data_IF_735493647464
#
_entry.id   IF_735493647464
#
_cell.length_a   1.000
_cell.length_b   1.000
_cell.length_c   1.000
_cell.angle_alpha   90.00
_cell.angle_beta   90.00
_cell.angle_gamma   90.00
#
_symmetry.space_group_name_H-M   'P 1'
#
loop_
_entity.id
_entity.type
_entity.pdbx_description
1 polymer ?
#
# COMPACT_ATOMS: atom_id res chain seq x y z
N UNK A 1 10.35 0.07 -19.00
CA UNK A 1 9.21 0.28 -18.59
C UNK A 1 8.83 1.30 -17.53
N UNK A 2 7.86 2.52 -17.88
CA UNK A 2 7.83 3.80 -17.67
C UNK A 2 6.93 3.48 -15.99
N UNK A 3 7.57 4.38 -15.07
CA UNK A 3 6.99 4.42 -14.42
C UNK A 3 5.70 4.84 -14.04
N UNK A 4 4.49 4.22 -14.00
CA UNK A 4 3.00 4.60 -14.38
C UNK A 4 2.77 5.57 -12.51
N UNK A 5 2.50 6.69 -12.79
CA UNK A 5 2.42 7.78 -11.85
C UNK A 5 0.92 7.59 -11.66
N UNK A 6 1.12 7.55 -10.10
CA UNK A 6 -0.61 6.83 -9.60
C UNK A 6 -0.72 8.62 -8.96
N UNK A 7 -2.00 8.86 -9.64
CA UNK A 7 -2.37 10.32 -9.55
C UNK A 7 -3.95 9.88 -8.33
N UNK A 8 -3.78 10.64 -7.52
CA UNK A 8 -4.76 11.24 -6.54
C UNK A 8 -5.99 12.25 -7.17
N UNK A 9 -7.04 11.17 -6.37
CA UNK A 9 -8.78 12.09 -6.42
C UNK A 9 -8.55 14.07 -5.81
N UNK A 10 -9.53 14.22 -6.70
CA UNK A 10 -9.43 15.80 -6.15
C UNK A 10 -11.10 16.70 -6.02
N UNK A 11 -10.95 16.76 -5.10
CA UNK A 11 -12.14 17.40 -4.38
C UNK A 11 -12.19 19.55 -4.79
N UNK A 12 -12.72 19.96 -5.86
CA UNK A 12 -13.29 20.56 -6.41
C UNK A 12 -14.42 21.33 -6.99
N UNK A 13 -14.78 22.34 -6.20
CA UNK A 13 -16.42 23.15 -6.98
C UNK A 13 -16.10 23.63 -7.76
N UNK A 14 -17.52 23.32 -8.74
CA UNK A 14 -17.42 24.12 -10.08
C UNK A 14 -18.37 23.04 -11.00
N UNK A 15 -19.38 23.89 -12.26
CA UNK A 15 -19.99 23.74 -13.19
C UNK A 15 -19.13 22.50 -13.67
N UNK A 16 -19.58 21.50 -14.57
CA UNK A 16 -19.34 20.75 -15.42
C UNK A 16 -19.69 20.96 -16.70
N UNK A 17 -18.52 20.71 -17.91
CA UNK A 17 -18.76 21.06 -19.35
C UNK A 17 -20.21 20.05 -19.22
N UNK A 18 -21.08 20.72 -20.60
CA UNK A 18 -22.25 19.73 -20.91
C UNK A 18 -22.43 19.55 -22.68
N UNK A 19 -23.93 19.30 -22.57
CA UNK A 19 -24.10 19.37 -24.52
C UNK A 19 -23.51 20.42 -25.19
N UNK A 20 -24.05 21.63 -24.55
CA UNK A 20 -23.96 23.06 -24.92
C UNK A 20 -22.00 23.38 -25.30
N UNK A 21 -21.47 22.62 -24.73
CA UNK A 21 -20.21 22.92 -24.74
C UNK A 21 -18.99 21.68 -25.42
N UNK A 22 -19.49 21.28 -25.89
CA UNK A 22 -19.26 19.71 -27.19
C UNK A 22 -18.57 20.79 -28.04
N UNK A 23 -17.14 20.70 -28.36
CA UNK A 23 -16.98 21.53 -29.64
C UNK A 23 -16.42 22.93 -28.76
N UNK A 24 -16.78 23.14 -28.02
CA UNK A 24 -16.17 24.66 -27.43
C UNK A 24 -15.01 25.11 -26.69
N UNK A 25 -14.62 26.55 -26.58
CA UNK A 25 -13.67 26.96 -25.75
C UNK A 25 -14.24 26.75 -24.41
N UNK A 26 -14.02 26.37 -23.07
CA UNK A 26 -14.67 26.67 -21.90
C UNK A 26 -13.79 27.95 -21.71
N UNK A 27 -14.87 28.82 -21.18
CA UNK A 27 -14.64 29.85 -20.12
C UNK A 27 -13.62 29.77 -19.04
N UNK A 28 -12.95 30.74 -18.92
CA UNK A 28 -12.04 30.45 -17.78
C UNK A 28 -12.72 31.19 -16.13
N UNK A 29 -13.35 31.51 -16.29
CA UNK A 29 -14.12 32.69 -15.03
C UNK A 29 -15.49 31.43 -14.61
N UNK A 30 -15.83 30.60 -15.59
CA UNK A 30 -16.84 29.34 -15.18
C UNK A 30 -16.14 28.59 -15.26
N UNK A 31 -15.05 28.52 -15.62
CA UNK A 31 -14.28 26.32 -15.34
C UNK A 31 -13.33 26.83 -13.95
N UNK A 32 -13.03 27.13 -13.59
CA UNK A 32 -12.12 27.86 -13.08
C UNK A 32 -11.36 26.59 -12.40
N UNK A 33 -12.11 25.77 -11.85
CA UNK A 33 -11.38 24.32 -11.09
C UNK A 33 -11.15 23.41 -12.23
N UNK A 34 -11.39 23.23 -13.02
CA UNK A 34 -10.51 22.60 -14.17
C UNK A 34 -9.47 23.37 -14.80
N UNK A 35 -9.60 24.64 -14.57
CA UNK A 35 -8.14 25.41 -15.04
C UNK A 35 -6.84 25.12 -14.47
N UNK A 36 -7.40 25.08 -12.79
CA UNK A 36 -6.62 24.86 -11.94
C UNK A 36 -5.73 23.29 -11.54
N UNK A 37 -6.73 22.63 -11.70
CA UNK A 37 -6.41 21.21 -12.11
C UNK A 37 -5.80 21.14 -13.08
N UNK A 38 -6.19 20.83 -14.34
CA UNK A 38 -5.12 21.03 -16.02
C UNK A 38 -3.85 21.81 -15.33
N UNK A 39 -3.93 22.87 -15.66
CA UNK A 39 -2.91 24.08 -15.83
C UNK A 39 -1.73 24.31 -14.36
N UNK A 40 -2.28 24.00 -13.26
CA UNK A 40 -1.88 24.59 -12.06
C UNK A 40 -1.05 22.91 -11.83
N UNK A 41 -1.93 22.05 -11.72
CA UNK A 41 -1.49 21.01 -10.95
C UNK A 41 -1.46 19.62 -11.81
N UNK A 42 -1.27 19.93 -13.57
CA UNK A 42 -0.76 18.83 -14.49
C UNK A 42 -1.77 18.06 -14.56
N UNK A 43 -2.50 17.46 -14.28
CA UNK A 43 -2.86 15.87 -14.29
C UNK A 43 -3.56 16.23 -15.36
N UNK A 44 -3.18 14.65 -16.31
CA UNK A 44 -4.10 14.37 -17.58
C UNK A 44 -5.20 13.58 -17.78
N UNK A 45 -5.34 12.88 -16.07
CA UNK A 45 -6.70 12.26 -15.85
C UNK A 45 -6.81 12.14 -14.31
N UNK A 46 -8.17 12.73 -14.38
CA UNK A 46 -8.61 12.92 -12.78
C UNK A 46 -10.40 12.59 -12.86
N UNK A 47 -10.92 12.12 -11.65
CA UNK A 47 -12.05 11.77 -11.05
C UNK A 47 -12.64 13.30 -10.41
N UNK A 48 -13.22 13.87 -10.38
CA UNK A 48 -14.41 14.71 -9.09
C UNK A 48 -15.44 14.41 -8.83
N UNK A 49 -16.09 14.76 -7.94
CA UNK A 49 -17.43 15.00 -7.25
C UNK A 49 -17.85 16.36 -7.46
N UNK A 50 -18.89 16.87 -8.93
CA UNK A 50 -19.70 17.61 -8.93
C UNK A 50 -21.11 18.49 -7.97
N UNK A 51 -20.90 19.52 -7.75
CA UNK A 51 -21.86 20.21 -6.83
C UNK A 51 -23.44 19.43 -6.63
N UNK A 52 -23.98 18.41 -7.87
CA UNK A 52 -25.02 17.94 -7.82
C UNK A 52 -24.46 16.10 -7.28
N UNK A 53 -23.22 15.96 -6.51
CA UNK A 53 -22.59 14.85 -6.27
C UNK A 53 -22.46 13.95 -7.19
N UNK A 54 -22.71 14.35 -8.65
CA UNK A 54 -22.42 13.21 -9.55
C UNK A 54 -20.54 13.33 -9.87
N UNK A 55 -20.32 11.77 -10.03
CA UNK A 55 -19.17 11.51 -10.06
C UNK A 55 -18.75 11.40 -11.60
N UNK A 56 -17.64 12.01 -11.94
CA UNK A 56 -17.26 12.28 -13.42
C UNK A 56 -15.80 12.37 -13.71
N UNK A 57 -15.63 11.90 -14.79
CA UNK A 57 -13.78 11.22 -15.28
C UNK A 57 -13.84 11.91 -16.18
N UNK A 58 -12.54 12.92 -16.20
CA UNK A 58 -11.82 13.64 -17.25
C UNK A 58 -10.67 13.28 -17.79
N UNK A 59 -10.42 13.20 -19.20
CA UNK A 59 -9.18 12.57 -20.05
C UNK A 59 -8.56 14.29 -20.47
N UNK A 60 -7.29 14.62 -20.55
CA UNK A 60 -7.18 16.05 -21.01
C UNK A 60 -6.02 15.48 -21.95
N UNK A 61 -6.04 16.03 -22.90
CA UNK A 61 -4.82 15.54 -24.11
C UNK A 61 -4.01 17.48 -24.16
N UNK A 62 -2.92 17.10 -24.87
CA UNK A 62 -2.18 18.05 -25.25
C UNK A 62 -2.45 19.14 -26.43
N UNK A 63 -3.27 18.11 -27.32
CA UNK A 63 -4.13 19.07 -28.01
C UNK A 63 -5.43 18.04 -28.88
N UNK A 64 -6.13 18.23 -29.68
CA UNK A 64 -7.19 18.00 -30.35
C UNK A 64 -6.12 16.73 -31.45
N UNK A 65 -5.06 16.88 -31.92
CA UNK A 65 -4.67 16.06 -32.34
C UNK A 65 -4.07 14.65 -32.29
N UNK A 66 -3.86 14.61 -30.76
CA UNK A 66 -3.13 13.63 -29.71
C UNK A 66 -4.32 13.54 -29.29
N UNK A 67 -5.75 13.76 -29.08
CA UNK A 67 -7.05 12.96 -28.88
C UNK A 67 -7.19 11.79 -30.01
N UNK A 68 -6.53 12.51 -31.61
CA UNK A 68 -7.11 12.04 -32.47
C UNK A 68 -7.03 10.83 -32.63
N UNK A 69 -5.30 10.83 -32.20
CA UNK A 69 -4.11 9.50 -31.99
C UNK A 69 -4.89 8.87 -31.21
N UNK A 70 -5.31 8.91 -30.10
CA UNK A 70 -5.32 8.40 -28.70
C UNK A 70 -6.42 7.78 -28.54
N UNK A 71 -7.70 8.25 -29.36
CA UNK A 71 -9.09 7.71 -28.80
C UNK A 71 -9.54 7.26 -30.48
N UNK A 72 -9.67 5.53 -30.21
CA UNK A 72 -10.42 5.21 -31.42
C UNK A 72 -11.52 3.89 -31.21
N UNK A 73 -12.79 4.43 -30.77
CA UNK A 73 -13.81 3.84 -30.90
C UNK A 73 -14.14 4.07 -29.79
N UNK A 74 -15.14 3.03 -29.06
CA UNK A 74 -15.99 3.68 -27.34
C UNK A 74 -14.92 3.30 -26.55
N UNK A 75 -14.96 4.14 -25.69
CA UNK A 75 -13.81 3.75 -24.55
C UNK A 75 -14.44 2.74 -23.67
N UNK A 76 -13.61 2.32 -22.80
CA UNK A 76 -14.29 0.88 -21.72
C UNK A 76 -13.67 1.34 -20.80
N UNK A 77 -14.08 1.07 -19.30
CA UNK A 77 -13.48 1.02 -17.95
C UNK A 77 -13.29 -0.24 -17.24
N UNK A 78 -12.17 -0.11 -16.64
CA UNK A 78 -11.67 -1.58 -16.00
C UNK A 78 -11.29 -1.50 -14.78
N UNK A 79 -11.89 -2.32 -13.72
CA UNK A 79 -11.44 -2.21 -12.49
C UNK A 79 -10.05 -3.39 -12.08
N UNK A 80 -8.88 -2.94 -11.31
CA UNK A 80 -8.27 -3.83 -10.97
C UNK A 80 -7.55 -3.66 -9.22
N UNK A 81 -7.34 -4.25 -8.40
CA UNK A 81 -6.49 -3.84 -7.12
C UNK A 81 -5.06 -4.00 -7.36
N UNK A 82 -4.25 -3.33 -6.90
CA UNK A 82 -3.21 -2.97 -7.24
C UNK A 82 -2.37 -2.83 -5.11
N UNK A 83 -1.29 -3.43 -5.05
CA UNK A 83 -1.37 -3.22 -3.38
C UNK A 83 -2.00 -2.34 -2.53
N UNK A 84 -2.98 -2.13 -1.85
CA UNK A 84 -3.87 -1.16 -1.06
C UNK A 84 -4.54 -0.24 -1.82
N UNK A 85 -4.65 -0.25 -3.22
CA UNK A 85 -5.53 0.71 -3.93
C UNK A 85 -6.33 -0.08 -4.47
N UNK A 86 -7.43 0.15 -5.27
CA UNK A 86 -8.43 -0.07 -6.25
C UNK A 86 -7.91 0.96 -7.50
N UNK A 87 -7.89 0.52 -8.45
CA UNK A 87 -7.62 1.19 -9.99
C UNK A 87 -8.51 1.40 -10.96
N UNK A 88 -9.37 2.40 -11.39
CA UNK A 88 -9.87 2.68 -12.52
C UNK A 88 -9.05 2.75 -13.65
N UNK A 89 -9.19 1.80 -14.83
CA UNK A 89 -8.69 2.03 -15.98
C UNK A 89 -9.57 2.67 -17.03
N UNK A 90 -9.22 3.33 -17.52
CA UNK A 90 -10.29 4.34 -19.00
C UNK A 90 -9.15 3.42 -19.68
N UNK A 91 -9.75 2.72 -21.04
CA UNK A 91 -9.22 2.30 -22.19
C UNK A 91 -9.87 3.24 -23.44
N UNK A 92 -8.76 3.70 -24.06
CA UNK A 92 -9.52 4.54 -25.02
C UNK A 92 -8.95 4.12 -26.11
N UNK A 93 -8.01 3.56 -26.87
CA UNK A 93 -7.26 2.56 -27.97
C UNK A 93 -7.26 1.70 -27.14
N UNK A 94 -7.72 0.36 -27.75
CA UNK A 94 -7.64 -1.00 -27.69
C UNK A 94 -7.52 -1.50 -28.99
N UNK A 95 -5.75 -1.04 -28.91
CA UNK A 95 -4.93 -1.62 -30.01
C UNK A 95 -4.55 -2.84 -29.48
N UNK A 96 -4.64 -4.20 -30.13
CA UNK A 96 -4.38 -5.26 -29.33
C UNK A 96 -3.02 -5.63 -29.19
N UNK A 97 -1.48 -4.45 -29.69
CA UNK A 97 -0.40 -4.78 -29.48
C UNK A 97 0.22 -3.92 -28.66
N UNK A 98 -0.60 -2.69 -28.07
CA UNK A 98 -0.25 -1.11 -26.90
C UNK A 98 -1.52 -1.07 -26.79
N UNK A 99 -2.90 -0.98 -25.99
CA UNK A 99 -3.48 -0.38 -25.73
C UNK A 99 -3.14 0.51 -24.50
N UNK A 100 -4.16 1.57 -24.96
CA UNK A 100 -3.88 3.08 -24.35
C UNK A 100 -4.94 3.42 -23.30
N UNK A 101 -4.23 3.40 -22.04
CA UNK A 101 -5.06 3.14 -20.97
C UNK A 101 -4.63 4.05 -19.60
N UNK A 102 -5.64 5.22 -18.90
CA UNK A 102 -5.42 5.68 -18.34
C UNK A 102 -6.05 5.50 -17.00
N UNK A 103 -5.04 4.96 -15.98
CA UNK A 103 -5.09 4.88 -14.45
C UNK A 103 -5.35 5.75 -13.59
N UNK A 104 -6.87 5.31 -12.96
CA UNK A 104 -7.50 6.71 -11.92
C UNK A 104 -6.74 5.44 -10.24
N UNK A 105 -6.64 6.12 -9.18
CA UNK A 105 -6.04 5.19 -8.15
C UNK A 105 -6.82 5.50 -6.76
N UNK A 106 -7.58 4.96 -6.17
CA UNK A 106 -8.09 4.72 -5.43
C UNK A 106 -7.65 4.26 -4.03
N UNK A 107 -7.52 5.02 -2.60
CA UNK A 107 -7.17 4.34 -1.76
C UNK A 107 -8.60 4.35 -0.73
N UNK A 108 -8.98 3.05 -0.65
CA UNK A 108 -10.67 2.84 -0.23
C UNK A 108 -10.62 3.79 1.46
N UNK A 109 -10.25 3.84 2.41
CA UNK A 109 -9.74 4.78 3.55
C UNK A 109 -9.69 6.15 3.57
N UNK A 110 -9.37 6.79 2.30
CA UNK A 110 -9.73 8.19 2.62
C UNK A 110 -11.21 8.57 1.96
N UNK A 111 -11.41 9.23 3.02
CA UNK A 111 -12.88 9.60 2.72
C UNK A 111 -13.81 9.82 1.90
N UNK A 112 -12.86 10.98 0.61
CA UNK A 112 -13.21 11.73 0.02
C UNK A 112 -13.44 10.67 -1.15
N UNK A 113 -12.49 9.75 -1.60
CA UNK A 113 -12.31 8.63 -2.09
C UNK A 113 -13.16 7.71 -2.30
N UNK A 114 -13.90 7.46 -1.12
CA UNK A 114 -14.68 6.27 -0.81
C UNK A 114 -16.11 6.88 -1.69
N UNK A 115 -16.21 8.60 -0.85
CA UNK A 115 -17.22 8.82 -1.72
C UNK A 115 -17.46 8.96 -3.22
N UNK A 116 -16.58 9.38 -3.82
CA UNK A 116 -16.57 9.21 -5.17
C UNK A 116 -16.84 8.14 -5.08
N UNK A 117 -16.16 7.37 -4.95
CA UNK A 117 -16.48 5.76 -5.74
C UNK A 117 -17.60 5.10 -5.48
N UNK A 118 -18.00 5.56 -4.42
CA UNK A 118 -19.80 4.91 -4.29
C UNK A 118 -20.79 5.75 -4.98
N UNK A 119 -20.59 7.09 -5.30
CA UNK A 119 -21.02 7.43 -6.40
C UNK A 119 -20.95 7.39 -7.29
N UNK A 120 -19.95 6.76 -7.99
CA UNK A 120 -19.47 6.12 -9.43
C UNK A 120 -20.08 5.20 -9.14
N UNK A 121 -20.55 4.23 -8.93
CA UNK A 121 -20.78 2.76 -8.74
C UNK A 121 -22.36 2.64 -8.94
N UNK A 122 -23.28 3.47 -7.70
CA UNK A 122 -24.32 3.75 -7.79
C UNK A 122 -25.11 4.70 -8.59
N UNK A 123 -24.07 5.38 -9.53
CA UNK A 123 -24.90 5.93 -10.99
C UNK A 123 -25.32 5.30 -12.12
N UNK A 124 -26.23 5.18 -12.47
CA UNK A 124 -26.78 4.53 -13.88
C UNK A 124 -26.12 5.05 -15.16
N UNK A 125 -25.40 5.83 -15.28
CA UNK A 125 -24.09 6.26 -16.25
C UNK A 125 -22.85 7.14 -15.62
N UNK A 126 -21.74 7.04 -16.05
CA UNK A 126 -20.30 7.38 -16.35
C UNK A 126 -20.57 7.95 -17.21
N UNK A 127 -20.12 9.72 -16.74
CA UNK A 127 -20.02 10.84 -17.36
C UNK A 127 -17.77 10.73 -17.70
N UNK A 128 -17.80 10.37 -18.90
CA UNK A 128 -16.01 10.70 -19.17
C UNK A 128 -15.71 12.13 -20.36
N UNK A 129 -15.59 12.83 -19.70
CA UNK A 129 -15.47 14.39 -20.46
C UNK A 129 -14.01 14.13 -20.70
N UNK A 130 -13.99 14.56 -22.35
CA UNK A 130 -12.26 14.67 -23.21
C UNK A 130 -12.22 16.13 -23.39
N UNK A 131 -10.73 16.29 -22.91
CA UNK A 131 -10.75 18.00 -22.63
C UNK A 131 -9.61 17.83 -23.63
N UNK A 132 -8.92 18.91 -24.61
CA UNK A 132 -7.92 18.89 -25.07
C UNK A 132 -7.14 20.60 -24.69
N UNK A 133 -5.94 20.85 -24.65
CA UNK A 133 -5.23 22.00 -24.23
C UNK A 133 -4.95 22.75 -26.09
N UNK A 134 -5.74 23.96 -25.75
CA UNK A 134 -5.13 24.76 -27.22
C UNK A 134 -4.70 26.02 -26.97
N UNK A 135 -3.58 26.61 -26.83
CA UNK A 135 -3.12 27.71 -26.84
C UNK A 135 -3.27 28.38 -25.18
N UNK A 136 -3.25 27.46 -24.08
CA UNK A 136 -3.74 27.27 -22.71
C UNK A 136 -5.19 27.27 -22.37
N UNK A 137 -5.62 27.08 -23.09
CA UNK A 137 -7.20 27.24 -22.75
C UNK A 137 -7.27 25.79 -22.62
N UNK A 138 -8.98 25.76 -22.33
CA UNK A 138 -9.40 24.14 -22.53
C UNK A 138 -10.89 24.21 -23.40
N UNK A 139 -10.61 23.28 -24.33
CA UNK A 139 -11.32 22.84 -24.92
C UNK A 139 -12.49 21.63 -24.53
N UNK A 140 -13.80 21.50 -24.87
CA UNK A 140 -14.00 20.42 -24.40
C UNK A 140 -14.44 19.68 -25.89
N UNK A 141 -14.25 18.26 -25.58
CA UNK A 141 -14.02 18.25 -27.19
C UNK A 141 -15.72 17.03 -27.36
N UNK A 142 -16.28 16.49 -26.63
CA UNK A 142 -17.16 15.72 -26.21
C UNK A 142 -17.38 15.07 -24.90
N UNK A 143 -18.43 14.55 -24.33
CA UNK A 143 -18.69 13.98 -23.45
C UNK A 143 -19.08 12.54 -23.79
N UNK A 144 -18.25 11.28 -23.39
CA UNK A 144 -18.45 9.97 -23.62
C UNK A 144 -19.84 9.19 -22.44
N UNK A 145 -20.69 8.19 -22.91
CA UNK A 145 -21.08 8.00 -21.39
C UNK A 145 -21.06 6.25 -21.41
N UNK A 146 -20.57 5.91 -20.48
CA UNK A 146 -20.42 4.72 -20.38
C UNK A 146 -21.02 4.44 -19.41
N UNK A 147 -21.33 3.01 -19.20
CA UNK A 147 -22.53 2.62 -18.07
C UNK A 147 -21.72 0.72 -17.45
N UNK A 148 -22.34 0.76 -16.18
CA UNK A 148 -21.47 -0.64 -15.91
C UNK A 148 -22.83 -1.54 -15.55
N UNK A 149 -22.83 -2.65 -16.03
CA UNK A 149 -23.58 -4.23 -15.59
C UNK A 149 -23.78 -4.67 -14.10
N UNK A 150 -24.64 -4.48 -13.48
CA UNK A 150 -24.95 -5.04 -12.56
C UNK A 150 -23.86 -6.32 -11.52
N UNK A 151 -23.43 -7.24 -12.61
CA UNK A 151 -22.68 -7.74 -12.29
C UNK A 151 -20.69 -7.36 -12.28
N UNK A 152 -20.32 -6.41 -12.96
CA UNK A 152 -19.26 -5.11 -12.76
C UNK A 152 -19.43 -4.19 -11.47
N UNK A 153 -20.37 -3.83 -11.18
CA UNK A 153 -20.68 -3.39 -10.28
C UNK A 153 -20.37 -4.02 -8.54
N UNK A 154 -21.03 -5.36 -8.82
CA UNK A 154 -20.71 -5.99 -7.64
C UNK A 154 -19.53 -7.03 -7.46
N UNK A 155 -18.52 -6.62 -8.76
CA UNK A 155 -17.32 -7.13 -8.69
C UNK A 155 -16.25 -6.19 -7.88
N UNK A 156 -17.16 -5.08 -8.06
CA UNK A 156 -16.31 -3.64 -7.67
C UNK A 156 -16.26 -3.48 -5.85
N UNK A 157 -17.59 -4.06 -5.79
CA UNK A 157 -17.97 -3.94 -4.45
C UNK A 157 -17.16 -5.22 -3.62
N UNK A 158 -17.36 -6.32 -4.13
CA UNK A 158 -16.32 -7.18 -3.64
C UNK A 158 -15.02 -7.11 -3.70
N UNK A 159 -14.39 -6.49 -4.65
CA UNK A 159 -13.07 -5.82 -4.60
C UNK A 159 -12.32 -4.61 -3.49
N UNK A 160 -12.94 -3.81 -3.22
CA UNK A 160 -13.66 -2.95 -2.30
C UNK A 160 -13.61 -4.20 -1.05
N UNK A 161 -14.55 -4.64 -0.56
CA UNK A 161 -14.32 -5.68 0.78
C UNK A 161 -12.99 -6.22 0.66
N UNK A 162 -12.51 -6.85 -0.51
CA UNK A 162 -11.52 -7.46 0.07
C UNK A 162 -10.23 -6.64 0.71
N UNK A 163 -9.91 -5.50 0.05
CA UNK A 163 -9.31 -3.93 0.35
C UNK A 163 -9.35 -3.56 1.75
N UNK A 164 -11.16 -3.74 2.22
CA UNK A 164 -11.13 -3.34 3.32
C UNK A 164 -11.13 -4.06 4.77
N UNK A 165 -11.55 -5.52 4.05
CA UNK A 165 -11.17 -6.83 4.94
C UNK A 165 -9.12 -6.80 4.96
N UNK A 166 -8.53 -6.68 3.92
CA UNK A 166 -6.73 -6.76 4.44
C UNK A 166 -6.43 -4.93 5.05
N UNK A 167 -7.18 -4.17 4.58
CA UNK A 167 -6.59 -3.26 5.61
C UNK A 167 -7.24 -3.21 6.82
N UNK A 168 -8.96 -3.52 7.47
CA UNK A 168 -9.55 -3.65 8.83
C UNK A 168 -8.39 -5.09 8.88
N UNK A 169 -8.00 -5.95 8.62
CA UNK A 169 -7.23 -7.44 9.20
C UNK A 169 -5.98 -6.38 9.33
N UNK A 170 -5.23 -5.61 8.74
CA UNK A 170 -4.01 -4.64 9.11
C UNK A 170 -4.39 -4.26 10.65
N UNK A 171 -5.26 -3.39 10.70
CA UNK A 171 -5.68 -2.69 11.82
C UNK A 171 -6.70 -3.74 13.07
N UNK A 172 -6.98 -4.82 12.49
CA UNK A 172 -7.48 -6.18 13.58
C UNK A 172 -6.68 -6.70 14.19
N UNK A 173 -5.28 -6.61 13.73
CA UNK A 173 -3.65 -7.29 14.13
C UNK A 173 -3.38 -6.09 15.21
N UNK A 174 -4.17 -5.07 14.75
CA UNK A 174 -4.04 -3.90 16.25
C UNK A 174 -5.29 -4.14 17.19
N UNK A 175 -6.12 -5.03 17.04
CA UNK A 175 -7.28 -5.08 17.89
C UNK A 175 -6.91 -6.17 17.91
N UNK A 176 -6.80 -6.76 19.63
CA UNK A 176 -6.73 -7.58 20.61
C UNK A 176 -5.05 -8.92 20.25
N UNK A 177 -3.60 -7.93 20.13
CA UNK A 177 -2.76 -8.29 20.70
C UNK A 177 -2.50 -9.07 21.74
N UNK A 178 -2.74 -9.83 22.30
CA UNK A 178 -2.61 -9.95 23.97
C UNK A 178 -0.83 -9.87 23.88
N UNK A 179 -1.22 -8.95 25.28
CA UNK A 179 -0.09 -8.71 25.81
C UNK A 179 0.52 -9.97 26.82
N UNK A 180 1.69 -10.36 26.79
CA UNK A 180 2.56 -11.69 27.67
C UNK A 180 3.71 -11.12 28.33
N UNK A 181 4.19 -11.20 29.60
CA UNK A 181 4.91 -11.06 30.12
C UNK A 181 6.37 -11.23 29.46
N UNK A 182 7.52 -10.58 28.84
CA UNK A 182 8.79 -11.37 28.18
C UNK A 182 9.35 -12.27 28.90
N UNK A 183 9.33 -12.42 30.59
CA UNK A 183 9.93 -13.01 31.35
C UNK A 183 8.96 -14.74 31.41
N UNK A 184 8.43 -14.76 30.46
CA UNK A 184 7.81 -16.17 31.05
C UNK A 184 8.81 -16.81 30.07
N UNK A 185 9.10 -16.27 28.64
CA UNK A 185 9.64 -17.13 27.72
C UNK A 185 10.73 -18.30 28.34
N UNK A 186 10.08 -19.40 27.33
CA UNK A 186 11.51 -20.17 28.22
C UNK A 186 12.77 -20.08 27.59
N UNK A 187 13.43 -20.48 28.58
CA UNK A 187 15.46 -19.97 28.41
C UNK A 187 15.32 -20.24 27.07
N UNK A 188 14.99 -21.62 26.41
CA UNK A 188 15.50 -22.74 25.21
C UNK A 188 15.00 -21.84 24.52
N UNK A 189 14.05 -20.88 24.05
CA UNK A 189 13.28 -20.15 22.87
C UNK A 189 14.02 -18.82 23.08
N UNK A 190 14.53 -18.53 23.78
CA UNK A 190 15.54 -17.14 23.57
C UNK A 190 16.99 -17.53 23.48
N UNK A 191 17.36 -18.67 22.96
CA UNK A 191 18.81 -19.22 22.69
C UNK A 191 18.79 -19.59 21.19
N UNK A 192 17.43 -19.66 20.60
CA UNK A 192 17.43 -20.07 19.33
C UNK A 192 18.17 -19.18 18.04
N UNK A 193 19.25 -19.82 17.23
CA UNK A 193 19.50 -19.17 16.31
C UNK A 193 18.17 -18.37 15.09
N UNK A 194 18.34 -17.65 14.15
CA UNK A 194 17.28 -16.94 13.47
C UNK A 194 18.05 -16.69 11.98
N UNK A 195 17.56 -15.79 11.40
CA UNK A 195 17.43 -14.93 10.68
C UNK A 195 17.75 -13.52 10.67
N UNK A 196 18.37 -12.36 10.73
CA UNK A 196 18.49 -11.11 10.86
C UNK A 196 18.20 -10.64 9.00
N UNK A 197 17.11 -9.56 9.64
CA UNK A 197 17.07 -8.93 7.80
C UNK A 197 17.22 -7.32 8.75
N UNK A 198 18.20 -6.54 8.09
CA UNK A 198 18.88 -5.72 8.30
C UNK A 198 18.76 -4.48 7.53
N UNK A 199 18.72 -3.40 8.32
CA UNK A 199 17.93 -2.12 7.40
C UNK A 199 18.95 -1.01 7.63
N UNK A 200 19.31 0.15 6.74
CA UNK A 200 19.88 1.29 7.00
C UNK A 200 19.00 2.33 7.23
N UNK A 201 19.06 2.55 9.09
CA UNK A 201 18.69 3.26 9.29
C UNK A 201 19.10 4.96 9.25
N UNK A 202 19.69 5.69 8.30
CA UNK A 202 20.24 6.80 7.74
C UNK A 202 19.31 7.22 6.87
N UNK A 203 19.19 6.46 6.04
CA UNK A 203 18.38 6.49 4.66
C UNK A 203 16.72 7.00 4.89
N UNK A 204 16.12 6.86 5.99
CA UNK A 204 14.79 7.10 6.52
C UNK A 204 14.83 8.34 7.75
N UNK A 205 16.15 8.93 8.39
CA UNK A 205 15.99 10.04 8.89
C UNK A 205 15.64 11.50 8.19
N UNK A 206 16.18 11.57 7.14
CA UNK A 206 16.91 12.63 6.15
C UNK A 206 15.50 12.53 5.33
N UNK A 207 14.14 11.98 5.47
CA UNK A 207 12.94 12.40 4.74
C UNK A 207 11.41 12.58 5.88
N UNK A 208 11.42 11.90 6.92
CA UNK A 208 10.25 12.05 7.55
C UNK A 208 10.82 11.38 8.79
N UNK A 209 11.12 11.68 9.77
CA UNK A 209 11.35 11.05 11.35
C UNK A 209 9.85 10.41 11.96
N UNK A 210 8.83 10.66 11.85
CA UNK A 210 7.73 10.26 12.28
C UNK A 210 7.32 8.78 11.64
N UNK A 211 7.96 8.87 9.97
CA UNK A 211 7.20 7.68 9.37
C UNK A 211 7.92 6.24 9.50
N UNK A 212 9.18 5.96 9.63
CA UNK A 212 10.05 5.02 9.10
C UNK A 212 9.87 3.94 10.47
N UNK A 213 9.81 4.28 11.36
CA UNK A 213 9.00 2.93 12.66
C UNK A 213 7.77 2.64 12.25
N UNK A 214 7.06 3.22 11.82
CA UNK A 214 5.84 3.15 11.76
C UNK A 214 5.43 2.19 10.17
N UNK A 215 6.56 2.75 9.05
CA UNK A 215 5.68 2.26 8.14
C UNK A 215 6.77 0.57 8.15
N UNK A 216 8.02 0.23 8.63
CA UNK A 216 8.42 -1.01 9.36
C UNK A 216 7.80 -2.08 10.15
N UNK A 217 6.67 -0.69 10.94
CA UNK A 217 5.85 -2.27 12.26
C UNK A 217 4.48 -2.46 11.35
N UNK A 218 4.01 -1.63 10.54
CA UNK A 218 3.14 -1.98 9.18
C UNK A 218 3.75 -2.94 8.58
N UNK A 219 5.29 -3.13 7.92
CA UNK A 219 5.42 -4.00 7.20
C UNK A 219 5.43 -5.49 7.88
N UNK A 220 6.13 -5.30 9.07
CA UNK A 220 6.17 -6.49 10.06
C UNK A 220 4.86 -7.19 10.44
N UNK A 221 3.19 -6.05 10.33
CA UNK A 221 2.18 -6.48 10.68
C UNK A 221 1.58 -7.41 9.26
N UNK A 222 2.45 -6.86 7.88
CA UNK A 222 1.93 -7.14 6.81
C UNK A 222 2.66 -8.76 6.43
N UNK A 223 4.22 -8.61 6.74
CA UNK A 223 4.23 -10.37 6.85
C UNK A 223 3.53 -11.30 8.02
N UNK A 224 3.21 -10.91 8.86
CA UNK A 224 2.56 -11.79 9.58
C UNK A 224 1.49 -11.67 9.42
N UNK A 225 1.02 -10.69 8.98
CA UNK A 225 -0.57 -11.35 7.94
C UNK A 225 -0.71 -12.04 6.92
N UNK A 226 0.09 -12.14 5.53
CA UNK A 226 0.54 -12.67 5.26
C UNK A 226 0.75 -14.45 5.27
N UNK A 227 0.99 -14.54 6.78
CA UNK A 227 1.76 -16.30 7.43
C UNK A 227 0.60 -16.58 7.63
N UNK A 228 -0.40 -15.81 8.52
CA UNK A 228 -1.59 -15.98 9.08
C UNK A 228 -2.71 -16.68 8.06
N UNK A 229 -2.30 -15.86 6.74
CA UNK A 229 -2.95 -16.33 5.42
C UNK A 229 -2.42 -17.42 4.28
N UNK A 230 -0.79 -17.93 5.04
CA UNK A 230 -0.26 -18.97 4.20
C UNK A 230 -1.38 -19.97 3.94
N UNK A 231 -1.39 -20.36 2.68
CA UNK A 231 -2.28 -22.01 1.68
C UNK A 231 -1.86 -22.97 2.99
N UNK A 232 -0.88 -23.03 3.42
CA UNK A 232 -0.79 -24.45 3.93
C UNK A 232 -0.09 -24.48 5.64
N UNK A 233 -0.81 -25.18 6.46
CA UNK A 233 -1.43 -24.80 7.88
C UNK A 233 -0.25 -24.98 8.79
N UNK A 234 0.56 -25.99 8.54
CA UNK A 234 2.05 -25.64 9.20
C UNK A 234 2.28 -24.63 9.32
N UNK A 235 2.73 -23.63 8.38
CA UNK A 235 3.58 -22.75 8.11
C UNK A 235 2.37 -21.29 8.53
N UNK A 236 0.85 -21.74 8.45
CA UNK A 236 0.24 -20.56 9.47
C UNK A 236 0.10 -20.75 10.76
N UNK A 237 0.19 -21.85 11.15
CA UNK A 237 0.89 -22.04 12.53
C UNK A 237 1.86 -22.55 13.35
N UNK A 238 3.00 -21.81 12.52
CA UNK A 238 4.33 -21.76 13.12
C UNK A 238 4.54 -20.98 13.97
N UNK A 239 5.78 -21.53 15.01
CA UNK A 239 5.92 -20.53 16.29
C UNK A 239 7.40 -20.05 16.04
N UNK A 240 7.55 -18.87 16.78
CA UNK A 240 8.68 -18.42 16.24
C UNK A 240 8.43 -17.05 17.33
N UNK A 241 9.89 -16.59 17.73
CA UNK A 241 10.03 -14.90 18.01
C UNK A 241 10.06 -13.93 17.15
N UNK A 242 9.72 -12.73 17.07
CA UNK A 242 10.11 -11.72 16.37
C UNK A 242 11.13 -10.48 17.41
N UNK A 243 12.34 -10.56 17.23
CA UNK A 243 13.25 -9.53 17.80
C UNK A 243 13.77 -8.19 17.03
N UNK A 244 13.88 -7.26 17.72
CA UNK A 244 14.41 -5.80 17.08
C UNK A 244 15.46 -5.51 17.80
N UNK A 245 16.89 -4.82 17.26
CA UNK A 245 17.97 -4.27 17.76
C UNK A 245 17.94 -2.61 16.71
N UNK A 246 18.67 -1.92 17.32
CA UNK A 246 18.49 -0.44 16.61
C UNK A 246 19.17 0.05 17.03
N UNK A 247 20.57 0.72 16.55
CA UNK A 247 21.60 1.92 16.91
C UNK A 247 21.45 3.51 15.93
N UNK A 248 21.89 4.32 16.31
CA UNK A 248 22.23 5.59 15.48
C UNK A 248 22.40 5.06 13.55
N UNK A 249 22.78 4.30 13.28
CA UNK A 249 22.59 4.08 11.88
C UNK A 249 22.30 2.79 11.03
N UNK A 250 21.98 1.26 11.87
CA UNK A 250 21.64 0.45 11.79
C UNK A 250 20.34 -0.24 12.85
N UNK A 251 19.31 -0.42 12.17
CA UNK A 251 17.92 -1.51 12.31
C UNK A 251 18.17 -2.94 11.62
N UNK A 252 17.85 -3.66 12.26
CA UNK A 252 17.52 -4.93 12.24
C UNK A 252 16.27 -5.58 13.26
N UNK A 253 15.43 -6.76 12.30
CA UNK A 253 14.53 -7.33 12.72
C UNK A 253 15.03 -8.72 12.47
N UNK A 254 14.51 -9.61 13.84
CA UNK A 254 15.12 -11.15 13.79
C UNK A 254 13.83 -12.33 14.09
N UNK A 255 14.08 -13.39 13.64
CA UNK A 255 12.78 -14.10 13.43
C UNK A 255 13.42 -15.43 13.91
N UNK A 256 13.21 -16.09 15.43
CA UNK A 256 13.82 -17.09 15.45
C UNK A 256 12.41 -18.05 15.97
N UNK A 257 12.80 -19.40 15.55
CA UNK A 257 14.01 -20.33 14.85
C UNK A 257 13.83 -19.56 13.24
N UNK A 258 14.78 -19.78 12.34
CA UNK A 258 14.77 -19.56 11.24
C UNK A 258 13.28 -20.06 10.27
N UNK A 259 12.50 -19.55 9.48
CA UNK A 259 11.39 -20.10 9.24
C UNK A 259 11.90 -20.31 7.70
N UNK A 260 13.42 -20.12 6.86
CA UNK A 260 13.12 -20.62 5.72
C UNK A 260 13.49 -21.96 5.81
N UNK A 261 13.34 -22.99 6.30
CA UNK A 261 13.01 -24.39 6.37
C UNK A 261 11.81 -24.83 6.21
N UNK A 262 11.11 -23.96 6.46
CA UNK A 262 9.69 -23.96 6.38
C UNK A 262 8.84 -24.14 4.95
N UNK A 263 9.37 -23.01 4.08
CA UNK A 263 8.97 -22.60 3.18
C UNK A 263 9.18 -23.86 1.94
N UNK A 264 8.68 -24.47 1.15
CA UNK A 264 9.39 -24.90 -0.35
C UNK A 264 10.61 -24.10 -1.25
N UNK A 265 10.39 -22.58 -1.23
CA UNK A 265 10.64 -22.04 -2.05
C UNK A 265 10.95 -20.59 -0.85
N UNK A 266 12.10 -20.08 -0.89
CA UNK A 266 12.35 -18.87 -0.75
C UNK A 266 11.46 -17.63 -1.14
N UNK A 267 10.60 -17.60 -1.97
CA UNK A 267 9.79 -16.82 -2.41
C UNK A 267 7.92 -16.64 -1.67
N UNK A 268 8.13 -17.60 -0.67
CA UNK A 268 6.76 -18.20 -0.54
C UNK A 268 6.84 -17.61 0.84
N UNK A 269 8.41 -16.96 1.81
CA UNK A 269 8.30 -16.75 2.64
C UNK A 269 7.80 -14.73 2.98
N UNK A 270 6.99 -14.45 3.70
CA UNK A 270 6.24 -13.58 3.68
C UNK A 270 7.20 -12.50 4.56
N UNK A 271 8.14 -12.38 5.12
CA UNK A 271 9.08 -11.98 5.84
C UNK A 271 10.35 -11.22 4.80
N UNK A 272 10.72 -12.08 3.88
CA UNK A 272 11.51 -12.05 3.33
C UNK A 272 11.22 -11.21 1.89
N UNK A 273 9.49 -11.40 1.14
CA UNK A 273 8.64 -10.90 0.35
C UNK A 273 8.72 -9.53 0.78
N UNK A 274 7.61 -8.78 1.91
CA UNK A 274 7.80 -7.64 1.91
C UNK A 274 8.76 -6.97 2.46
N UNK A 275 9.86 -7.19 3.60
CA UNK A 275 11.35 -7.07 3.57
C UNK A 275 11.82 -6.28 2.05
N UNK A 276 11.94 -7.29 1.43
CA UNK A 276 13.33 -6.65 0.25
C UNK A 276 12.45 -5.78 -0.31
N UNK A 277 11.17 -5.12 -0.32
CA UNK A 277 10.66 -4.01 -1.01
C UNK A 277 11.24 -2.85 -0.15
N UNK A 278 11.77 -3.17 0.79
CA UNK A 278 12.47 -1.76 1.93
C UNK A 278 13.28 -0.80 0.64
N UNK A 279 13.75 0.58 0.19
CA UNK A 279 14.95 1.11 -0.02
C UNK A 279 15.79 0.97 0.90
N UNK A 280 15.88 0.51 2.26
CA UNK A 280 16.72 0.80 3.47
C UNK A 280 17.14 -1.21 3.15
N UNK A 281 16.28 -1.78 2.91
CA UNK A 281 17.09 -3.33 3.22
C UNK A 281 18.22 -3.53 2.54
N UNK A 282 19.20 -4.24 3.30
CA UNK A 282 20.55 -4.54 2.70
C UNK A 282 21.10 -5.90 2.38
N UNK A 283 20.50 -7.40 3.47
CA UNK A 283 21.00 -8.32 3.90
C UNK A 283 19.89 -8.69 4.40
N UNK A 284 20.12 -10.39 4.51
CA UNK A 284 19.90 -11.46 5.32
C UNK A 284 21.06 -12.41 6.06
N UNK A 285 21.24 -12.15 7.40
CA UNK A 285 22.09 -12.93 8.12
C UNK A 285 21.26 -14.20 9.20
N UNK A 286 21.89 -15.79 8.98
CA UNK A 286 21.82 -16.78 9.92
C UNK A 286 22.73 -15.97 11.22
N UNK A 287 22.37 -15.72 12.34
CA UNK A 287 22.93 -15.37 13.73
C UNK A 287 21.54 -15.43 14.47
N UNK A 288 22.23 -15.97 16.00
CA UNK A 288 21.79 -15.54 17.17
C UNK A 288 21.12 -14.34 17.71
N UNK A 289 19.91 -13.50 17.71
CA UNK A 289 19.41 -12.19 18.22
C UNK A 289 20.35 -11.77 19.30
N UNK A 290 20.36 -13.03 19.77
CA UNK A 290 20.98 -12.59 21.42
C UNK A 290 22.37 -12.08 21.70
N UNK A 291 23.16 -12.72 20.57
CA UNK A 291 24.52 -12.57 20.51
C UNK A 291 24.25 -10.72 19.84
N UNK A 292 23.77 -9.97 18.79
CA UNK A 292 23.34 -9.09 18.49
C UNK A 292 22.64 -7.79 19.98
N UNK A 293 22.37 -8.68 21.02
CA UNK A 293 22.02 -7.23 21.63
C UNK A 293 20.38 -6.96 21.23
N UNK A 294 19.64 -7.61 20.83
CA UNK A 294 18.16 -7.73 20.32
C UNK A 294 17.20 -8.34 21.60
N UNK A 295 16.15 -7.49 21.45
CA UNK A 295 15.27 -7.78 22.10
C UNK A 295 13.84 -8.34 21.77
N UNK A 296 13.16 -9.40 22.25
CA UNK A 296 11.91 -9.99 21.89
C UNK A 296 10.87 -9.18 21.92
N UNK A 297 10.12 -8.84 21.12
CA UNK A 297 8.66 -8.05 20.77
C UNK A 297 7.74 -8.41 20.77
N UNK A 298 7.97 -9.97 20.08
CA UNK A 298 6.97 -10.05 19.73
C UNK A 298 6.74 -12.01 19.90
N UNK A 299 6.29 -12.66 20.01
CA UNK A 299 5.97 -14.16 19.89
C UNK A 299 4.66 -14.79 19.46
N UNK A 300 5.16 -15.38 18.49
CA UNK A 300 4.02 -16.16 17.77
C UNK A 300 4.02 -17.68 18.21
N UNK A 301 2.54 -18.25 19.17
CA UNK A 301 2.79 -19.60 19.26
C UNK A 301 1.49 -20.26 18.66
N UNK A 302 1.16 -21.43 18.18
CA UNK A 302 0.05 -21.90 17.18
C UNK A 302 -0.83 -20.91 16.58
N UNK A 303 -0.46 -20.06 16.04
CA UNK A 303 -1.13 -19.10 15.42
C UNK A 303 -1.52 -18.02 15.40
N UNK A 304 -1.47 -17.75 16.92
CA UNK A 304 -1.69 -16.74 17.52
C UNK A 304 0.02 -15.62 17.76
N UNK A 305 -0.56 -14.24 17.68
CA UNK A 305 0.56 -13.47 18.24
C UNK A 305 0.34 -12.38 19.42
N UNK A 306 1.50 -12.67 20.31
CA UNK A 306 1.20 -11.94 21.82
C UNK A 306 2.52 -10.92 21.40
N UNK A 307 2.34 -9.63 22.29
CA UNK A 307 3.31 -8.51 22.37
C UNK A 307 4.07 -8.71 23.51
N UNK A 308 5.35 -9.25 23.82
CA UNK A 308 5.89 -8.81 24.59
C UNK A 308 6.18 -7.57 25.75
N UNK A 309 5.89 -7.38 26.90
CA UNK A 309 6.15 -6.63 27.77
C UNK A 309 7.76 -7.10 28.08
N UNK A 310 8.14 -5.93 27.72
CA UNK A 310 9.75 -5.82 28.01
C UNK A 310 10.21 -5.13 29.40
N UNK A 311 10.70 -5.37 30.67
CA UNK A 311 11.23 -4.88 31.88
C UNK A 311 12.34 -4.60 32.32
N UNK A 312 12.98 -4.70 33.36
CA UNK A 312 14.75 -4.95 33.90
C UNK A 312 14.36 -6.29 34.02
N UNK A 313 14.06 -6.91 34.80
CA UNK A 313 14.08 -8.33 34.81
C UNK A 313 13.96 -9.16 33.66
N UNK A 314 13.41 -8.61 32.52
CA UNK A 314 13.69 -9.54 31.00
C UNK A 314 15.16 -9.03 30.74
N UNK A 315 15.47 -7.88 30.84
CA UNK A 315 16.92 -7.23 30.44
C UNK A 315 17.77 -8.28 31.38
N UNK A 316 17.84 -8.46 32.43
CA UNK A 316 18.84 -9.19 33.59
C UNK A 316 18.73 -10.85 33.28
N UNK A 317 17.50 -11.40 32.66
CA UNK A 317 17.53 -12.80 32.14
C UNK A 317 18.29 -12.79 30.96
N UNK A 318 18.03 -11.94 29.85
CA UNK A 318 19.09 -11.57 28.61
C UNK A 318 20.38 -11.55 28.76
N UNK A 319 20.94 -10.49 29.43
CA UNK A 319 22.63 -10.85 30.38
C UNK A 319 23.12 -12.07 30.63
N UNK A 320 22.11 -12.72 31.36
CA UNK A 320 22.30 -14.24 32.25
C UNK A 320 22.78 -14.81 31.13
N UNK A 321 21.77 -14.89 30.09
CA UNK A 321 21.50 -16.05 28.80
C UNK A 321 23.08 -15.78 28.18
N UNK A 322 23.12 -14.18 27.52
CA UNK A 322 24.54 -14.07 26.70
C UNK A 322 25.19 -14.65 27.32
N UNK A 323 25.92 -14.26 28.86
CA UNK A 323 26.75 -14.92 29.72
C UNK A 323 27.32 -16.64 29.12
N UNK A 324 26.14 -16.79 29.15
CA UNK A 324 25.94 -18.63 28.99
C UNK A 324 26.76 -18.66 27.35
N UNK A 325 26.39 -18.23 26.65
CA UNK A 325 27.08 -18.24 25.06
C UNK A 325 28.10 -17.39 24.71
N UNK A 326 28.29 -16.45 24.99
CA UNK A 326 29.31 -16.02 24.64
C UNK A 326 30.21 -14.94 26.42
N UNK A 327 31.26 -15.45 26.41
CA UNK A 327 32.08 -15.35 27.56
C UNK A 327 33.36 -14.34 27.31
N UNK A 328 33.42 -13.75 25.48
CA UNK A 328 34.80 -13.43 25.30
C UNK A 328 34.21 -11.89 25.49
N UNK A 329 32.88 -11.79 24.16
CA UNK A 329 32.48 -10.25 24.19
C UNK A 329 31.41 -9.84 25.16
N UNK A 330 31.74 -8.66 24.88
CA UNK A 330 30.86 -7.35 25.70
C UNK A 330 29.40 -7.62 25.79
N UNK A 331 28.87 -7.98 27.08
CA UNK A 331 27.16 -7.88 27.53
C UNK A 331 26.40 -6.84 26.58
N UNK A 332 25.85 -7.00 25.75
CA UNK A 332 25.28 -5.99 25.35
C UNK A 332 23.81 -5.51 26.12
N UNK A 333 23.38 -6.34 27.05
CA UNK A 333 22.47 -6.21 28.18
C UNK A 333 22.69 -5.68 29.73
N UNK A 334 24.06 -5.12 29.45
CA UNK A 334 24.71 -4.59 30.69
C UNK A 334 25.27 -3.46 31.15
#
# INVERSE_FOLDING_TARGET
MAEMQMQPLLSFSGPSPDVHTSGEVLSIETYVSLYQIVNEEGYPCFGRINEQGVSEIYLVFEDIDAFSQAVEGVSTVEFRTYEEKLLLIVWTKSDAIAPLGFPLSFTPHVTVERTWLHALLEQPNLELFFLAREQGMLVHIFTEILTLSSNERSGVYQMLQELDERTRMSITLSEEIASRPAMELLDELLLQEGEAYDFLYRIHMEQNQDKAEHVLMESLHQALHMLNKHPISHIREADFLIWVYGDEQTFSIYTSPSLRNLYPTQQDDPFRTVFHRFPAFRNIREISPLVEGAFPIFQREAGCCYHLELNDEVQTKLARLFSRIDQISANPFV
#
